data_IF_085058568574
#
_entry.id   IF_085058568574
#
_cell.length_a   1.000
_cell.length_b   1.000
_cell.length_c   1.000
_cell.angle_alpha   90.00
_cell.angle_beta   90.00
_cell.angle_gamma   90.00
#
_symmetry.space_group_name_H-M   'P 1'
#
loop_
_entity.id
_entity.type
_entity.pdbx_description
1 polymer ?
#
# COMPACT_ATOMS: atom_id res chain seq x y z
N UNK A 1 58.52 -2.09 -51.90
CA UNK A 1 58.21 -3.32 -52.81
C UNK A 1 59.78 -4.25 -51.86
N UNK A 2 59.41 -4.93 -51.17
CA UNK A 2 60.34 -5.77 -50.29
C UNK A 2 59.71 -7.06 -51.16
N UNK A 3 60.15 -7.97 -51.78
CA UNK A 3 60.00 -9.14 -52.41
C UNK A 3 60.30 -10.03 -51.29
N UNK A 4 59.28 -10.60 -51.04
CA UNK A 4 59.18 -11.61 -50.16
C UNK A 4 59.96 -13.17 -50.90
N UNK A 5 60.69 -13.82 -49.74
CA UNK A 5 61.56 -14.86 -50.89
C UNK A 5 60.70 -16.13 -51.06
N UNK A 6 60.75 -16.88 -52.02
CA UNK A 6 60.06 -18.36 -52.86
C UNK A 6 60.28 -19.35 -51.47
N UNK A 7 59.31 -20.29 -50.97
CA UNK A 7 60.08 -21.49 -50.43
C UNK A 7 60.83 -22.50 -51.27
N UNK A 8 61.81 -23.05 -50.52
CA UNK A 8 62.72 -23.79 -50.98
C UNK A 8 62.84 -24.99 -51.68
N UNK A 9 61.48 -25.22 -52.71
CA UNK A 9 61.32 -26.61 -53.26
C UNK A 9 61.44 -26.02 -54.62
N UNK A 10 61.65 -25.05 -56.03
CA UNK A 10 61.89 -24.91 -56.72
C UNK A 10 63.44 -25.16 -57.08
N UNK A 11 63.39 -26.63 -57.79
CA UNK A 11 64.28 -27.15 -58.48
C UNK A 11 64.13 -26.98 -60.10
N UNK A 12 64.87 -26.53 -60.62
CA UNK A 12 64.83 -25.82 -61.92
C UNK A 12 65.55 -27.09 -62.93
N UNK A 13 64.37 -27.82 -63.67
CA UNK A 13 64.76 -28.96 -64.95
C UNK A 13 65.55 -28.38 -65.99
N UNK A 14 66.76 -28.48 -65.36
CA UNK A 14 67.58 -27.96 -66.40
C UNK A 14 68.90 -28.75 -66.64
N UNK A 15 69.10 -29.80 -66.99
CA UNK A 15 70.85 -30.13 -66.58
C UNK A 15 70.62 -31.59 -67.01
N UNK A 16 69.58 -32.39 -68.00
CA UNK A 16 70.32 -33.66 -68.41
C UNK A 16 70.15 -33.86 -70.01
N UNK A 17 70.42 -32.63 -70.65
CA UNK A 17 70.31 -32.68 -72.27
C UNK A 17 71.76 -33.03 -73.08
N UNK A 18 73.09 -33.59 -72.07
CA UNK A 18 74.05 -32.95 -72.83
C UNK A 18 74.57 -34.50 -72.83
N UNK A 19 74.33 -35.72 -72.31
CA UNK A 19 74.86 -36.73 -72.36
C UNK A 19 74.35 -38.07 -73.86
N UNK A 20 73.57 -37.63 -74.22
CA UNK A 20 72.82 -38.54 -75.21
C UNK A 20 73.34 -38.69 -76.73
N UNK A 21 74.10 -38.22 -76.85
CA UNK A 21 74.75 -38.25 -78.79
C UNK A 21 75.94 -38.43 -78.76
N UNK A 22 76.53 -39.51 -77.83
CA UNK A 22 77.66 -40.21 -78.00
C UNK A 22 78.12 -41.45 -78.13
N UNK A 23 77.04 -42.50 -78.97
CA UNK A 23 76.94 -43.74 -78.97
C UNK A 23 76.39 -44.17 -80.01
N UNK A 24 76.84 -43.66 -81.27
CA UNK A 24 76.85 -44.43 -82.78
C UNK A 24 77.71 -44.86 -83.09
N UNK A 25 78.18 -46.47 -82.75
CA UNK A 25 78.86 -46.78 -83.65
C UNK A 25 79.52 -48.49 -82.81
N UNK A 26 78.79 -49.16 -82.77
CA UNK A 26 78.77 -50.96 -82.34
C UNK A 26 77.85 -51.69 -83.13
N UNK A 27 78.11 -52.68 -84.61
CA UNK A 27 77.20 -53.81 -85.26
C UNK A 27 76.71 -54.71 -83.91
N UNK A 28 75.88 -54.91 -84.18
CA UNK A 28 74.91 -55.49 -82.75
C UNK A 28 75.10 -57.56 -82.89
N UNK A 29 75.53 -57.16 -82.33
CA UNK A 29 75.68 -59.16 -81.76
C UNK A 29 74.22 -59.32 -81.29
N UNK A 30 73.75 -60.20 -82.23
CA UNK A 30 72.61 -60.67 -81.54
C UNK A 30 72.24 -61.40 -80.43
N UNK A 31 71.35 -60.92 -79.69
CA UNK A 31 70.27 -61.17 -78.89
C UNK A 31 70.90 -61.28 -77.60
N UNK A 32 69.80 -60.88 -76.41
CA UNK A 32 69.42 -61.22 -75.16
C UNK A 32 68.51 -61.00 -74.55
N UNK A 33 67.47 -60.41 -75.82
CA UNK A 33 66.06 -59.55 -75.09
C UNK A 33 65.41 -59.56 -76.54
N UNK A 34 64.62 -60.95 -76.88
CA UNK A 34 63.60 -60.66 -77.78
C UNK A 34 62.45 -59.43 -78.38
N UNK A 35 62.77 -58.66 -77.03
CA UNK A 35 61.97 -57.01 -76.94
C UNK A 35 62.48 -56.28 -75.88
N UNK A 36 62.41 -55.55 -76.94
CA UNK A 36 63.56 -54.22 -75.99
C UNK A 36 62.55 -52.90 -76.45
N UNK A 37 62.68 -51.96 -75.62
CA UNK A 37 61.57 -50.50 -75.18
C UNK A 37 62.46 -49.55 -75.12
N UNK A 38 63.14 -49.00 -76.38
CA UNK A 38 64.59 -48.24 -76.21
C UNK A 38 64.06 -47.18 -77.44
N UNK A 39 63.83 -46.20 -77.18
CA UNK A 39 63.82 -45.13 -76.13
C UNK A 39 61.76 -45.19 -75.18
N UNK A 40 62.17 -44.91 -73.79
CA UNK A 40 60.84 -44.49 -72.86
C UNK A 40 59.71 -43.82 -73.75
N UNK A 41 59.69 -42.95 -74.60
CA UNK A 41 58.98 -42.68 -75.46
C UNK A 41 57.80 -43.59 -76.18
N UNK A 42 58.87 -45.13 -77.30
CA UNK A 42 58.70 -45.77 -77.57
C UNK A 42 57.69 -46.46 -76.89
N UNK A 43 58.32 -47.39 -75.42
CA UNK A 43 57.27 -47.71 -74.63
C UNK A 43 55.78 -47.06 -74.25
N UNK A 44 55.98 -45.47 -74.17
CA UNK A 44 54.06 -45.18 -73.91
C UNK A 44 53.50 -45.27 -75.11
N UNK A 45 54.37 -44.90 -76.45
CA UNK A 45 53.43 -45.15 -77.37
C UNK A 45 52.48 -46.21 -77.65
N UNK A 46 53.63 -47.24 -77.65
CA UNK A 46 52.97 -48.75 -77.38
C UNK A 46 51.87 -48.95 -76.83
N UNK A 47 51.62 -48.74 -75.74
CA UNK A 47 51.03 -48.88 -74.74
C UNK A 47 49.77 -48.20 -74.40
N UNK A 48 49.81 -46.77 -75.46
CA UNK A 48 48.85 -45.87 -75.66
C UNK A 48 48.17 -46.37 -76.64
N UNK A 49 48.69 -46.37 -77.90
CA UNK A 49 48.26 -46.51 -79.20
C UNK A 49 47.53 -47.56 -79.26
N UNK A 50 45.95 -47.67 -79.97
CA UNK A 50 45.57 -48.97 -80.51
C UNK A 50 46.62 -49.89 -81.65
N UNK A 51 46.89 -51.12 -81.29
CA UNK A 51 47.85 -51.74 -81.92
C UNK A 51 49.23 -51.48 -81.69
N UNK A 52 49.71 -50.49 -81.05
CA UNK A 52 51.15 -50.24 -81.02
C UNK A 52 52.09 -51.26 -80.28
N UNK A 53 51.42 -52.38 -79.91
CA UNK A 53 52.37 -53.58 -79.32
C UNK A 53 52.53 -54.32 -80.64
N UNK A 54 51.86 -54.29 -81.49
CA UNK A 54 52.00 -55.31 -82.96
C UNK A 54 53.64 -55.42 -83.72
N UNK A 55 53.98 -54.30 -83.78
CA UNK A 55 55.43 -54.03 -84.69
C UNK A 55 56.51 -55.29 -83.70
N UNK A 56 56.20 -55.26 -82.74
CA UNK A 56 57.30 -55.84 -81.16
C UNK A 56 56.67 -57.43 -81.50
N UNK A 57 55.49 -57.67 -81.42
CA UNK A 57 54.37 -59.13 -81.15
C UNK A 57 54.91 -59.46 -83.10
N UNK A 58 55.24 -59.31 -84.09
CA UNK A 58 55.84 -59.18 -85.33
C UNK A 58 56.94 -59.40 -85.29
N UNK A 59 57.99 -58.67 -84.64
CA UNK A 59 59.37 -58.88 -84.80
C UNK A 59 59.62 -60.31 -83.73
N UNK A 60 58.88 -60.52 -82.58
CA UNK A 60 59.21 -61.87 -81.78
C UNK A 60 58.69 -63.31 -83.24
N UNK A 61 57.27 -62.73 -83.76
CA UNK A 61 56.50 -64.15 -84.51
C UNK A 61 57.85 -63.98 -85.80
N UNK A 62 58.47 -63.09 -86.53
CA UNK A 62 59.22 -63.53 -87.37
C UNK A 62 60.38 -64.27 -86.74
N UNK A 63 60.87 -64.29 -85.97
CA UNK A 63 62.10 -64.78 -84.75
C UNK A 63 61.49 -66.85 -84.44
N UNK A 64 60.44 -66.41 -84.54
CA UNK A 64 60.07 -68.46 -84.52
C UNK A 64 59.66 -68.67 -85.45
N UNK A 65 59.15 -68.20 -86.37
CA UNK A 65 58.92 -68.50 -88.12
C UNK A 65 60.53 -69.02 -88.24
N UNK A 66 61.87 -67.90 -88.29
CA UNK A 66 62.70 -68.68 -88.53
C UNK A 66 63.33 -69.26 -87.69
N UNK A 67 62.76 -69.99 -86.62
CA UNK A 67 63.38 -71.15 -85.71
C UNK A 67 63.22 -72.42 -85.99
N UNK A 68 64.10 -73.08 -86.68
CA UNK A 68 63.91 -74.24 -87.63
C UNK A 68 64.64 -75.74 -86.49
N UNK A 69 64.76 -75.97 -85.17
CA UNK A 69 65.05 -76.66 -84.46
C UNK A 69 65.12 -78.17 -84.62
N UNK A 70 66.16 -79.42 -84.45
CA UNK A 70 66.26 -80.88 -84.60
C UNK A 70 65.53 -81.75 -83.27
N UNK A 71 64.23 -81.87 -83.65
CA UNK A 71 63.50 -82.85 -82.66
C UNK A 71 64.47 -83.93 -81.92
N UNK A 72 64.77 -84.48 -83.27
CA UNK A 72 65.69 -85.85 -83.01
C UNK A 72 66.42 -86.04 -82.04
N UNK A 73 67.42 -84.99 -82.13
CA UNK A 73 68.73 -84.84 -80.79
C UNK A 73 68.34 -83.79 -79.36
N UNK A 74 69.10 -84.32 -78.24
CA UNK A 74 68.86 -83.96 -77.12
C UNK A 74 69.10 -82.05 -77.48
N UNK A 75 70.26 -81.79 -77.95
CA UNK A 75 70.46 -80.49 -77.84
C UNK A 75 69.17 -79.60 -79.07
N UNK A 76 68.82 -80.07 -80.24
CA UNK A 76 67.74 -78.99 -80.32
C UNK A 76 66.09 -79.33 -79.42
N UNK A 77 65.89 -80.47 -78.40
CA UNK A 77 64.68 -80.41 -77.53
C UNK A 77 65.57 -79.10 -76.68
N UNK A 78 66.79 -79.09 -76.33
CA UNK A 78 67.21 -77.49 -75.11
C UNK A 78 66.99 -76.75 -75.79
N UNK A 79 67.41 -76.31 -77.21
CA UNK A 79 67.13 -75.00 -78.11
C UNK A 79 65.38 -74.69 -78.10
N UNK A 80 65.13 -75.76 -77.90
CA UNK A 80 63.40 -75.36 -77.77
C UNK A 80 62.92 -74.75 -76.46
N UNK A 81 63.23 -75.76 -75.26
CA UNK A 81 63.16 -75.19 -74.34
C UNK A 81 63.77 -73.69 -74.06
N UNK A 82 64.83 -73.47 -74.48
CA UNK A 82 65.39 -71.99 -74.24
C UNK A 82 64.39 -71.09 -74.89
N UNK A 83 64.03 -71.22 -76.07
CA UNK A 83 63.86 -70.33 -77.31
C UNK A 83 62.03 -70.19 -76.61
N UNK A 84 61.47 -71.17 -76.10
CA UNK A 84 60.34 -70.41 -75.05
C UNK A 84 60.64 -69.80 -73.88
N UNK A 85 61.71 -70.04 -73.02
CA UNK A 85 61.74 -69.28 -72.09
C UNK A 85 61.91 -67.84 -72.56
N UNK A 86 63.15 -67.47 -73.30
CA UNK A 86 62.98 -65.91 -73.63
C UNK A 86 61.81 -65.40 -74.45
N UNK A 87 60.98 -66.31 -74.91
CA UNK A 87 59.29 -65.69 -74.85
C UNK A 87 58.73 -65.60 -73.56
N UNK A 88 58.48 -66.41 -72.83
CA UNK A 88 58.33 -66.06 -71.92
C UNK A 88 59.02 -65.02 -71.10
N UNK A 89 60.13 -64.44 -70.71
CA UNK A 89 61.04 -63.35 -70.28
C UNK A 89 60.07 -62.26 -70.89
N UNK A 90 60.45 -62.01 -72.32
CA UNK A 90 60.02 -61.21 -73.42
C UNK A 90 58.36 -60.52 -72.73
N UNK A 91 57.20 -61.64 -72.54
CA UNK A 91 56.21 -61.71 -71.88
C UNK A 91 56.25 -60.54 -70.73
N UNK A 92 56.63 -61.04 -69.96
CA UNK A 92 57.05 -60.99 -68.40
C UNK A 92 57.62 -59.07 -68.83
N UNK A 93 58.26 -58.67 -69.07
CA UNK A 93 59.06 -57.48 -69.65
C UNK A 93 57.70 -56.38 -69.85
N UNK A 94 57.29 -56.91 -71.01
CA UNK A 94 55.90 -56.19 -71.88
C UNK A 94 55.24 -56.07 -70.56
N UNK A 95 54.59 -56.71 -69.53
CA UNK A 95 54.16 -56.55 -68.25
C UNK A 95 54.19 -55.36 -67.45
N UNK A 96 55.83 -56.21 -67.05
CA UNK A 96 56.55 -54.69 -66.69
C UNK A 96 56.72 -53.55 -66.90
N UNK A 97 56.78 -53.29 -67.74
CA UNK A 97 56.55 -51.71 -68.62
C UNK A 97 55.58 -51.65 -68.44
N UNK A 98 54.61 -52.02 -69.15
CA UNK A 98 53.22 -51.14 -69.32
C UNK A 98 52.82 -51.48 -67.76
N UNK A 99 53.15 -52.23 -66.79
CA UNK A 99 52.78 -51.57 -65.64
C UNK A 99 53.49 -50.46 -64.49
N UNK A 100 54.69 -50.10 -64.67
CA UNK A 100 55.55 -48.72 -64.58
C UNK A 100 55.11 -47.93 -65.18
N UNK A 101 54.35 -48.05 -66.40
CA UNK A 101 53.91 -46.92 -67.01
C UNK A 101 52.52 -46.56 -66.68
N UNK A 102 51.80 -47.36 -65.96
CA UNK A 102 50.38 -46.95 -65.81
C UNK A 102 50.62 -46.68 -63.94
N UNK A 103 51.88 -47.08 -63.22
CA UNK A 103 51.76 -46.47 -61.88
C UNK A 103 52.52 -45.27 -61.86
N UNK A 104 53.54 -44.60 -62.75
CA UNK A 104 53.73 -43.30 -63.40
C UNK A 104 53.01 -42.63 -63.67
N UNK A 105 51.84 -42.40 -64.70
CA UNK A 105 50.63 -42.22 -65.36
C UNK A 105 49.72 -41.67 -64.02
N UNK A 106 49.69 -42.78 -63.15
CA UNK A 106 48.40 -42.56 -62.09
C UNK A 106 49.21 -41.15 -60.67
N UNK A 107 50.33 -41.40 -61.04
CA UNK A 107 50.95 -40.63 -59.50
C UNK A 107 50.79 -38.68 -60.67
N UNK A 108 50.91 -38.54 -61.63
CA UNK A 108 50.65 -37.47 -63.02
C UNK A 108 49.01 -36.46 -61.83
N UNK A 109 47.97 -37.58 -61.92
CA UNK A 109 47.04 -36.79 -60.95
C UNK A 109 47.08 -36.64 -59.43
N UNK A 110 47.47 -37.20 -58.76
CA UNK A 110 47.95 -37.52 -57.68
C UNK A 110 48.58 -35.55 -57.16
N UNK A 111 49.76 -35.49 -58.16
CA UNK A 111 50.65 -34.79 -57.92
C UNK A 111 49.58 -33.14 -58.86
N UNK A 112 49.10 -33.44 -59.01
CA UNK A 112 48.33 -32.20 -59.53
C UNK A 112 47.27 -31.99 -58.72
N UNK A 113 46.60 -32.45 -57.69
CA UNK A 113 45.40 -32.24 -57.24
C UNK A 113 46.26 -32.37 -55.91
N UNK A 114 47.46 -32.43 -55.00
CA UNK A 114 47.92 -32.04 -54.31
C UNK A 114 48.46 -30.66 -54.39
N UNK A 115 49.02 -29.99 -55.58
CA UNK A 115 49.11 -29.04 -56.13
C UNK A 115 48.21 -28.12 -55.90
N UNK A 116 46.83 -28.56 -56.55
CA UNK A 116 45.80 -27.50 -56.85
C UNK A 116 45.62 -27.19 -55.13
N UNK A 117 45.53 -28.41 -54.14
CA UNK A 117 45.26 -28.41 -52.77
C UNK A 117 46.28 -27.13 -51.97
N UNK A 118 47.28 -27.18 -52.30
CA UNK A 118 48.12 -26.32 -52.11
C UNK A 118 48.04 -24.79 -52.52
N UNK A 119 47.95 -24.45 -53.55
CA UNK A 119 47.84 -23.11 -54.47
C UNK A 119 46.61 -22.53 -53.83
N UNK A 120 45.68 -23.58 -53.65
CA UNK A 120 44.05 -23.19 -52.78
C UNK A 120 44.37 -22.56 -50.97
N UNK A 121 45.00 -23.65 -50.44
CA UNK A 121 44.96 -22.96 -49.20
C UNK A 121 46.02 -22.17 -48.79
N UNK A 122 47.05 -22.11 -49.77
CA UNK A 122 48.11 -20.76 -49.37
C UNK A 122 47.84 -19.69 -50.22
N UNK A 123 46.43 -19.44 -51.20
CA UNK A 123 45.83 -18.50 -51.59
C UNK A 123 44.84 -17.86 -50.74
N UNK A 124 44.25 -18.62 -50.16
CA UNK A 124 42.96 -18.43 -49.00
C UNK A 124 43.82 -17.53 -47.68
N UNK A 125 45.44 -18.44 -47.30
CA UNK A 125 45.77 -17.89 -46.01
C UNK A 125 46.68 -16.69 -46.27
N UNK A 126 46.90 -16.12 -47.43
CA UNK A 126 47.41 -14.87 -48.15
C UNK A 126 45.98 -13.87 -48.39
N UNK A 127 44.93 -14.37 -48.77
CA UNK A 127 43.99 -13.52 -48.86
C UNK A 127 43.92 -12.89 -47.72
N UNK A 128 43.04 -13.92 -46.52
CA UNK A 128 43.07 -13.30 -44.75
C UNK A 128 44.15 -12.64 -44.29
N UNK A 129 45.42 -12.88 -44.61
CA UNK A 129 46.84 -12.08 -44.17
C UNK A 129 46.37 -10.87 -44.96
N UNK A 130 46.18 -10.56 -45.85
CA UNK A 130 46.27 -8.89 -46.63
C UNK A 130 44.76 -8.57 -46.18
N UNK A 131 43.55 -9.36 -45.75
CA UNK A 131 42.39 -8.95 -45.46
C UNK A 131 42.62 -8.32 -43.79
N UNK A 132 43.42 -9.07 -42.61
CA UNK A 132 43.60 -8.98 -41.58
C UNK A 132 43.40 -7.24 -41.02
N UNK A 133 44.62 -6.58 -41.82
CA UNK A 133 44.32 -4.94 -41.26
C UNK A 133 43.10 -4.54 -41.47
N UNK A 134 42.59 -4.52 -42.46
CA UNK A 134 41.59 -3.68 -42.73
C UNK A 134 40.39 -4.33 -41.97
N UNK A 135 40.48 -5.97 -41.35
CA UNK A 135 39.03 -6.14 -40.24
C UNK A 135 39.47 -5.34 -39.11
N UNK A 136 40.56 -5.60 -38.20
CA UNK A 136 41.08 -4.98 -37.32
C UNK A 136 40.94 -3.37 -37.06
N UNK A 137 40.96 -2.53 -38.25
CA UNK A 137 40.54 -1.60 -38.40
C UNK A 137 39.08 -1.05 -38.22
N UNK A 138 38.00 -2.03 -38.83
CA UNK A 138 36.98 -1.85 -39.29
C UNK A 138 36.23 -2.37 -37.85
N UNK A 139 36.58 -3.29 -37.13
CA UNK A 139 36.06 -3.48 -36.43
C UNK A 139 36.38 -2.54 -34.67
N UNK A 140 37.83 -1.65 -34.76
CA UNK A 140 38.24 -0.69 -34.12
C UNK A 140 37.16 0.39 -34.31
N UNK A 141 36.70 0.52 -35.74
CA UNK A 141 35.95 1.36 -36.01
C UNK A 141 34.68 1.42 -35.70
N UNK A 142 34.08 0.59 -35.78
CA UNK A 142 32.45 0.33 -35.06
C UNK A 142 32.54 0.08 -33.33
N UNK A 143 33.56 -0.30 -32.96
CA UNK A 143 33.64 0.23 -31.55
C UNK A 143 33.97 1.18 -31.20
N UNK A 144 34.37 2.10 -31.65
CA UNK A 144 34.70 3.74 -31.23
C UNK A 144 33.28 4.40 -32.00
N UNK A 145 32.19 4.15 -32.70
CA UNK A 145 31.09 4.62 -32.57
C UNK A 145 30.23 4.46 -31.92
N UNK A 146 30.29 2.96 -31.64
CA UNK A 146 29.34 2.10 -30.92
C UNK A 146 29.87 3.17 -29.08
N UNK A 147 30.94 3.01 -29.01
CA UNK A 147 31.38 4.13 -27.63
C UNK A 147 30.65 5.20 -27.49
N UNK A 148 30.49 5.99 -28.71
CA UNK A 148 30.09 7.31 -28.80
C UNK A 148 28.83 7.48 -28.66
N UNK A 149 28.35 6.64 -29.41
CA UNK A 149 26.71 6.45 -29.11
C UNK A 149 26.52 5.92 -27.87
N UNK A 150 27.20 4.91 -27.31
CA UNK A 150 26.91 4.92 -25.58
C UNK A 150 26.40 5.88 -24.66
N UNK A 151 27.75 6.57 -25.07
CA UNK A 151 27.79 7.71 -23.83
C UNK A 151 26.73 8.83 -24.22
N UNK A 152 26.59 9.17 -25.34
CA UNK A 152 25.45 10.21 -25.64
C UNK A 152 23.88 9.46 -24.96
N UNK A 153 23.60 8.53 -25.53
CA UNK A 153 22.51 7.39 -24.87
C UNK A 153 22.24 7.47 -23.08
N UNK A 154 23.61 7.84 -23.08
CA UNK A 154 23.88 7.50 -20.92
C UNK A 154 23.62 9.11 -20.81
N UNK A 155 23.67 10.47 -21.90
CA UNK A 155 23.71 11.53 -21.25
C UNK A 155 21.73 11.95 -21.49
N UNK A 156 21.14 11.54 -22.42
CA UNK A 156 19.84 11.40 -22.49
C UNK A 156 19.05 10.73 -21.56
N UNK A 157 19.88 9.37 -20.68
CA UNK A 157 18.91 8.90 -19.99
C UNK A 157 19.59 9.53 -18.35
N UNK A 158 20.23 9.90 -18.36
CA UNK A 158 20.40 11.40 -17.16
C UNK A 158 19.31 11.88 -17.50
N UNK A 159 19.51 12.81 -18.62
CA UNK A 159 18.34 13.86 -18.49
C UNK A 159 16.79 13.08 -18.35
N UNK A 160 16.26 12.16 -18.67
CA UNK A 160 14.74 11.68 -18.48
C UNK A 160 15.13 11.26 -16.81
N UNK A 161 15.66 11.66 -16.22
CA UNK A 161 15.13 11.19 -14.84
C UNK A 161 14.79 12.65 -14.02
N UNK A 162 14.88 14.43 -14.73
CA UNK A 162 14.10 15.11 -14.78
C UNK A 162 12.98 15.27 -15.05
N UNK A 163 12.22 14.19 -16.17
CA UNK A 163 10.95 13.85 -16.16
C UNK A 163 10.21 12.70 -15.40
N UNK A 164 10.77 11.84 -14.83
CA UNK A 164 10.65 10.68 -14.14
C UNK A 164 10.11 10.89 -12.58
N UNK A 165 10.00 9.98 -11.65
CA UNK A 165 9.43 10.20 -9.94
C UNK A 165 10.89 9.70 -9.21
N UNK A 166 11.74 11.00 -9.50
CA UNK A 166 12.86 11.03 -8.98
C UNK A 166 12.62 11.88 -7.64
N UNK A 167 13.32 11.74 -6.91
CA UNK A 167 13.81 13.19 -5.40
C UNK A 167 14.11 13.96 -5.94
N UNK A 168 14.36 15.86 -5.62
CA UNK A 168 15.12 16.62 -5.98
C UNK A 168 16.75 16.18 -5.90
N UNK A 169 16.87 15.32 -4.39
CA UNK A 169 18.68 15.20 -4.61
C UNK A 169 19.45 13.97 -5.80
N UNK A 170 18.13 13.27 -5.88
CA UNK A 170 19.24 12.50 -7.10
C UNK A 170 18.77 13.03 -8.72
N UNK A 171 17.89 13.99 -8.95
CA UNK A 171 17.75 15.12 -9.67
C UNK A 171 19.42 15.86 -9.74
N UNK A 172 19.48 16.18 -8.96
CA UNK A 172 20.66 16.99 -8.66
C UNK A 172 22.01 16.53 -8.84
N UNK A 173 22.13 15.32 -8.19
CA UNK A 173 23.01 14.09 -8.53
C UNK A 173 23.23 14.07 -9.88
N UNK A 174 22.51 14.00 -10.85
CA UNK A 174 22.59 13.53 -12.19
C UNK A 174 22.53 14.53 -13.21
N UNK A 175 22.14 15.91 -12.11
CA UNK A 175 22.76 17.13 -13.32
C UNK A 175 24.25 17.71 -12.90
N UNK A 176 24.58 16.80 -11.56
CA UNK A 176 26.22 17.06 -11.86
C UNK A 176 27.26 16.39 -12.42
N UNK A 177 26.43 14.73 -12.88
CA UNK A 177 26.98 14.12 -13.80
C UNK A 177 27.21 14.69 -15.07
N UNK A 178 25.94 15.08 -15.28
CA UNK A 178 25.79 15.20 -16.75
C UNK A 178 26.57 17.10 -16.81
N UNK A 179 26.88 17.46 -15.89
CA UNK A 179 27.20 18.86 -16.06
C UNK A 179 29.42 18.53 -15.86
N UNK A 180 29.36 17.40 -15.33
CA UNK A 180 30.70 17.08 -15.56
C UNK A 180 31.28 16.86 -16.71
N UNK A 181 30.46 15.77 -17.84
CA UNK A 181 30.75 15.71 -18.76
C UNK A 181 31.08 17.00 -19.48
N UNK A 182 32.99 16.61 -20.01
CA UNK A 182 33.55 17.61 -21.20
C UNK A 182 33.39 17.29 -22.26
N UNK A 183 32.53 18.06 -23.39
CA UNK A 183 32.58 17.84 -24.69
C UNK A 183 33.83 18.47 -25.13
N UNK A 184 34.55 18.13 -26.46
CA UNK A 184 35.67 18.41 -26.96
C UNK A 184 36.16 17.61 -27.59
N UNK A 185 37.68 17.80 -27.83
CA UNK A 185 38.41 16.93 -29.01
C UNK A 185 37.88 15.44 -28.90
N UNK A 186 38.19 14.71 -28.13
CA UNK A 186 37.75 13.20 -28.05
C UNK A 186 36.01 12.95 -28.54
N UNK A 187 35.43 13.81 -28.27
CA UNK A 187 33.90 13.55 -29.22
C UNK A 187 34.32 13.54 -30.69
N UNK A 188 34.88 13.68 -31.34
CA UNK A 188 35.61 13.57 -32.65
C UNK A 188 34.38 14.37 -33.37
N UNK A 189 34.14 13.61 -34.42
CA UNK A 189 33.00 14.19 -35.17
C UNK A 189 31.42 14.30 -34.90
N UNK A 190 31.13 13.35 -33.39
CA UNK A 190 30.27 13.65 -32.53
C UNK A 190 30.27 14.77 -31.62
N UNK A 191 31.05 15.78 -31.67
CA UNK A 191 31.06 17.13 -30.55
C UNK A 191 29.45 17.66 -30.64
N UNK A 192 28.96 17.95 -31.65
CA UNK A 192 27.71 18.44 -31.81
C UNK A 192 26.40 17.47 -31.34
N UNK A 193 26.44 16.17 -31.38
CA UNK A 193 25.46 15.35 -30.69
C UNK A 193 25.62 15.46 -29.24
N UNK A 194 26.85 15.03 -28.56
CA UNK A 194 26.97 15.22 -27.31
C UNK A 194 26.49 16.59 -26.59
N UNK A 195 26.75 17.90 -26.99
CA UNK A 195 26.55 19.23 -27.09
C UNK A 195 24.60 19.25 -26.49
N UNK A 196 24.49 18.98 -27.76
CA UNK A 196 22.81 18.68 -28.13
C UNK A 196 22.24 17.85 -27.28
N UNK A 197 22.21 16.59 -26.75
CA UNK A 197 22.21 15.27 -25.79
C UNK A 197 22.18 16.00 -24.09
N UNK A 198 23.68 17.04 -24.10
CA UNK A 198 23.75 17.67 -22.88
C UNK A 198 23.18 18.81 -22.59
N UNK A 199 22.53 19.40 -23.31
CA UNK A 199 21.51 20.72 -23.40
C UNK A 199 20.62 20.39 -23.33
N UNK A 200 19.78 19.47 -23.57
CA UNK A 200 18.62 18.38 -23.45
C UNK A 200 18.58 18.13 -21.92
N UNK A 201 19.47 17.40 -21.66
CA UNK A 201 20.04 16.63 -20.36
C UNK A 201 19.50 17.65 -19.05
N UNK A 202 20.20 18.48 -19.19
CA UNK A 202 20.09 19.72 -18.31
C UNK A 202 19.20 20.53 -18.30
N UNK A 203 18.47 21.02 -19.51
CA UNK A 203 17.21 21.18 -19.53
C UNK A 203 15.83 20.68 -18.46
N UNK A 204 16.08 19.31 -19.23
CA UNK A 204 15.15 18.13 -18.47
C UNK A 204 14.92 18.53 -16.50
N UNK A 205 16.80 17.79 -16.31
CA UNK A 205 17.04 18.65 -15.23
C UNK A 205 16.45 19.06 -14.39
N UNK A 206 17.04 20.36 -14.81
CA UNK A 206 16.80 21.98 -14.04
C UNK A 206 15.06 22.44 -13.93
N UNK A 207 14.79 21.93 -15.33
CA UNK A 207 12.84 22.32 -15.02
C UNK A 207 12.05 21.14 -13.74
N UNK A 208 12.85 19.97 -14.16
CA UNK A 208 12.48 18.67 -12.76
C UNK A 208 12.71 19.20 -11.49
N UNK A 209 14.02 19.61 -11.40
CA UNK A 209 14.43 20.31 -9.89
C UNK A 209 13.62 20.91 -9.48
N UNK A 210 13.68 22.23 -10.13
CA UNK A 210 12.41 23.28 -10.08
C UNK A 210 11.01 22.88 -9.79
N UNK A 211 10.14 21.84 -10.32
CA UNK A 211 8.76 21.38 -9.95
C UNK A 211 8.89 20.44 -8.91
N UNK A 212 10.08 19.52 -8.79
CA UNK A 212 10.11 18.69 -7.09
C UNK A 212 10.24 19.45 -5.80
N UNK A 213 10.88 20.41 -6.37
CA UNK A 213 11.66 21.34 -4.55
C UNK A 213 10.24 21.95 -4.45
N UNK A 214 9.71 22.72 -5.59
CA UNK A 214 8.24 23.28 -5.30
C UNK A 214 7.10 22.22 -4.65
N UNK A 215 7.08 21.32 -5.43
CA UNK A 215 5.95 20.20 -4.85
C UNK A 215 6.53 19.65 -3.51
N UNK A 216 7.84 19.58 -3.34
CA UNK A 216 8.14 19.06 -1.71
C UNK A 216 7.89 20.10 -0.57
N UNK A 217 8.14 21.30 -1.47
CA UNK A 217 7.81 22.72 -0.48
C UNK A 217 6.65 22.45 0.20
N UNK A 218 5.39 22.74 -0.49
CA UNK A 218 4.02 22.73 -1.01
C UNK A 218 3.30 21.60 0.16
N UNK A 219 3.87 20.51 0.17
CA UNK A 219 4.30 19.25 0.75
C UNK A 219 4.42 19.49 2.21
N UNK A 220 5.60 20.36 2.81
CA UNK A 220 6.07 20.00 4.13
C UNK A 220 4.94 21.87 4.39
N UNK A 221 4.96 22.79 3.59
CA UNK A 221 3.75 23.64 3.96
C UNK A 221 2.23 23.20 4.77
N UNK A 222 1.78 22.22 4.12
CA UNK A 222 0.25 21.45 4.27
C UNK A 222 0.32 20.21 4.95
N UNK A 223 2.10 20.06 6.15
CA UNK A 223 1.80 19.35 6.63
C UNK A 223 2.20 19.67 7.99
N UNK A 224 2.68 20.94 7.79
CA UNK A 224 2.97 22.31 8.93
C UNK A 224 1.17 22.46 9.32
N UNK A 225 0.68 23.07 7.96
CA UNK A 225 -1.00 23.25 8.18
C UNK A 225 -1.75 22.73 9.16
N UNK A 226 -1.44 21.62 8.99
CA UNK A 226 -2.30 20.09 9.43
C UNK A 226 -2.16 20.22 10.94
N UNK A 227 -0.52 20.39 10.90
CA UNK A 227 -0.35 20.14 12.87
C UNK A 227 -0.56 21.19 13.43
N UNK A 228 -0.40 22.45 12.51
CA UNK A 228 -1.36 23.54 13.43
C UNK A 228 -2.69 23.27 13.58
N UNK A 229 -3.24 22.94 12.68
CA UNK A 229 -5.18 22.39 12.68
C UNK A 229 -5.52 22.23 13.76
N UNK A 230 -4.52 20.25 13.67
CA UNK A 230 -4.71 19.46 14.65
C UNK A 230 -4.56 19.67 16.28
N UNK A 231 -3.59 20.96 16.51
CA UNK A 231 -3.14 21.18 18.13
C UNK A 231 -4.10 22.50 18.12
N UNK A 232 -4.96 23.26 17.45
CA UNK A 232 -5.89 24.14 17.84
C UNK A 232 -6.84 23.48 17.96
N UNK A 233 -7.35 22.40 17.13
CA UNK A 233 -8.63 21.55 17.33
C UNK A 233 -8.37 21.01 18.99
N UNK A 234 -7.10 20.46 19.18
CA UNK A 234 -6.86 20.10 20.35
C UNK A 234 -7.18 21.08 21.12
N UNK A 235 -6.53 22.39 21.58
CA UNK A 235 -6.67 23.01 22.80
C UNK A 235 -7.96 23.89 22.41
N UNK A 236 -8.80 23.45 21.77
CA UNK A 236 -10.46 24.15 21.44
C UNK A 236 -11.24 22.82 21.87
N UNK A 237 -11.09 21.51 21.86
CA UNK A 237 -11.31 20.78 22.81
C UNK A 237 -11.12 20.82 24.27
N UNK A 238 -10.42 21.42 24.36
CA UNK A 238 -9.74 20.87 25.66
C UNK A 238 -10.46 22.28 26.61
N UNK A 239 -10.11 23.47 25.90
CA UNK A 239 -11.20 24.26 26.27
C UNK A 239 -12.78 24.03 26.43
N UNK A 240 -13.21 23.71 25.69
CA UNK A 240 -14.72 23.38 25.35
C UNK A 240 -14.91 22.38 26.64
N UNK A 241 -13.96 21.29 26.84
CA UNK A 241 -14.46 20.54 27.92
C UNK A 241 -13.77 21.09 28.90
N UNK A 242 -13.25 21.72 29.41
CA UNK A 242 -13.05 23.40 30.48
C UNK A 242 -14.72 23.54 30.52
N UNK A 243 -14.68 24.76 29.70
CA UNK A 243 -15.72 25.40 29.54
C UNK A 243 -17.10 24.54 30.30
N UNK A 244 -17.45 23.46 29.74
CA UNK A 244 -18.99 22.52 30.37
C UNK A 244 -18.24 22.34 31.39
N UNK A 245 -17.39 21.11 31.92
CA UNK A 245 -16.99 21.50 33.30
C UNK A 245 -17.00 22.82 33.95
N UNK A 246 -16.69 23.74 33.78
CA UNK A 246 -16.90 24.74 34.96
C UNK A 246 -18.46 25.63 35.16
N UNK A 247 -19.19 25.15 33.78
CA UNK A 247 -20.79 25.32 33.69
C UNK A 247 -21.43 24.29 34.68
N UNK A 248 -20.85 23.33 33.96
CA UNK A 248 -21.45 22.25 35.01
C UNK A 248 -21.73 22.26 36.77
N UNK A 249 -20.09 22.73 36.76
CA UNK A 249 -19.38 22.99 38.28
C UNK A 249 -21.06 24.30 38.53
N UNK A 250 -21.03 25.20 38.00
CA UNK A 250 -21.84 26.60 38.45
C UNK A 250 -23.03 26.06 38.47
N UNK A 251 -23.82 24.93 37.37
CA UNK A 251 -24.98 24.83 37.93
C UNK A 251 -25.73 23.42 38.64
N UNK A 252 -24.28 22.87 38.99
CA UNK A 252 -24.46 22.10 40.44
C UNK A 252 -24.85 22.81 41.44
N UNK A 253 -23.44 24.05 41.88
CA UNK A 253 -23.40 25.10 42.79
C UNK A 253 -24.71 25.78 42.94
N UNK A 254 -25.77 26.63 41.97
CA UNK A 254 -26.78 26.55 41.54
C UNK A 254 -27.59 25.82 42.16
N UNK A 255 -28.06 24.66 41.69
CA UNK A 255 -28.89 23.98 41.99
C UNK A 255 -28.93 23.36 43.59
N UNK A 256 -27.70 23.36 44.17
CA UNK A 256 -26.98 23.08 45.10
C UNK A 256 -28.47 23.99 46.37
N UNK A 257 -27.23 25.45 45.73
CA UNK A 257 -27.95 26.57 46.71
C UNK A 257 -29.35 26.98 46.94
N UNK A 258 -30.36 26.65 45.26
CA UNK A 258 -31.63 26.73 45.19
C UNK A 258 -32.63 25.50 46.02
N UNK A 259 -31.47 24.80 46.08
CA UNK A 259 -32.17 23.51 46.65
C UNK A 259 -32.19 24.03 48.63
N UNK A 260 -30.46 24.15 48.84
CA UNK A 260 -30.96 24.41 50.45
C UNK A 260 -32.00 26.04 50.71
N UNK A 261 -31.65 27.12 49.63
CA UNK A 261 -32.89 28.19 50.03
C UNK A 261 -34.27 27.58 49.75
N UNK A 262 -34.49 26.83 49.30
CA UNK A 262 -36.07 26.55 49.19
C UNK A 262 -36.39 25.21 50.65
N UNK A 263 -35.62 25.04 51.09
CA UNK A 263 -35.28 23.87 51.95
C UNK A 263 -35.23 24.93 53.76
N UNK A 264 -34.41 25.93 53.25
CA UNK A 264 -34.93 27.04 54.22
C UNK A 264 -35.78 27.81 54.49
N UNK A 265 -36.63 28.19 53.04
CA UNK A 265 -37.65 28.70 52.91
C UNK A 265 -39.26 27.47 53.19
N UNK A 266 -38.89 26.55 52.95
CA UNK A 266 -39.92 25.62 53.52
C UNK A 266 -40.12 25.39 55.09
N UNK A 267 -38.27 25.32 55.81
CA UNK A 267 -38.83 25.39 57.23
C UNK A 267 -38.79 26.46 58.01
N UNK A 268 -38.55 27.94 57.26
CA UNK A 268 -39.11 29.07 57.85
C UNK A 268 -40.64 29.59 57.81
N UNK A 269 -41.03 28.97 56.47
CA UNK A 269 -42.44 28.55 56.53
C UNK A 269 -43.20 27.75 57.51
N UNK A 270 -42.96 26.52 57.66
CA UNK A 270 -43.43 25.34 58.64
C UNK A 270 -43.05 26.33 60.45
N UNK A 271 -41.91 26.74 60.60
CA UNK A 271 -41.97 27.70 61.55
C UNK A 271 -42.94 28.64 62.03
N UNK A 272 -43.32 29.42 60.64
CA UNK A 272 -44.04 30.66 60.46
C UNK A 272 -45.76 30.32 61.07
N UNK A 273 -45.70 28.44 60.02
CA UNK A 273 -47.20 28.58 60.42
C UNK A 273 -47.24 27.52 61.34
N UNK A 274 -46.02 27.12 62.13
CA UNK A 274 -46.39 26.70 63.52
C UNK A 274 -46.79 27.81 64.19
N UNK A 275 -46.14 28.57 64.65
CA UNK A 275 -46.08 30.10 65.13
C UNK A 275 -47.50 30.49 65.40
N UNK A 276 -48.03 30.61 63.61
CA UNK A 276 -49.14 31.10 63.90
C UNK A 276 -50.66 30.40 63.80
N UNK A 277 -50.25 29.11 64.38
CA UNK A 277 -51.19 28.23 64.99
C UNK A 277 -50.81 28.30 66.18
N UNK A 278 -49.79 28.42 67.16
CA UNK A 278 -49.68 28.31 68.20
C UNK A 278 -50.54 30.42 68.88
N UNK A 279 -50.22 30.76 68.47
CA UNK A 279 -51.16 32.26 68.23
C UNK A 279 -52.68 32.32 68.30
N UNK A 280 -53.10 31.43 66.79
CA UNK A 280 -54.50 31.45 66.76
C UNK A 280 -55.02 30.07 68.18
N UNK A 281 -54.09 29.11 68.82
CA UNK A 281 -54.56 28.65 69.88
C UNK A 281 -54.57 29.46 71.17
N UNK A 282 -53.72 30.62 71.17
CA UNK A 282 -53.54 31.60 72.44
C UNK A 282 -55.03 32.25 72.28
N UNK A 283 -54.91 32.77 71.00
CA UNK A 283 -56.23 33.12 70.92
C UNK A 283 -57.93 32.72 71.08
N UNK A 284 -57.69 31.58 71.26
CA UNK A 284 -58.65 30.73 71.09
C UNK A 284 -59.35 30.43 72.55
N UNK A 285 -57.42 30.32 73.61
CA UNK A 285 -57.92 30.53 75.03
C UNK A 285 -58.58 31.52 75.64
N UNK A 286 -57.55 33.00 74.88
CA UNK A 286 -58.35 34.02 75.36
C UNK A 286 -59.59 34.18 75.16
N UNK A 287 -60.27 34.21 73.52
CA UNK A 287 -61.38 34.17 73.71
C UNK A 287 -62.13 33.26 74.73
N UNK A 288 -62.08 31.83 74.56
CA UNK A 288 -62.82 31.32 75.45
C UNK A 288 -62.71 31.36 77.18
N UNK A 289 -61.86 32.07 77.63
CA UNK A 289 -62.12 32.56 78.89
C UNK A 289 -62.63 33.88 79.04
N UNK A 290 -62.65 34.61 78.09
CA UNK A 290 -63.68 36.14 77.93
C UNK A 290 -65.06 35.62 77.46
N UNK A 291 -65.56 34.58 77.04
CA UNK A 291 -66.53 34.19 76.99
C UNK A 291 -66.91 33.45 78.64
N UNK A 292 -66.39 32.76 79.29
CA UNK A 292 -66.47 32.34 80.49
C UNK A 292 -67.00 33.99 81.49
N UNK A 293 -65.93 34.68 81.57
CA UNK A 293 -66.52 35.81 82.00
C UNK A 293 -67.90 36.36 81.79
N UNK A 294 -67.97 36.51 80.16
CA UNK A 294 -69.08 37.05 79.88
C UNK A 294 -70.43 36.48 80.36
N UNK A 295 -70.41 34.76 80.47
CA UNK A 295 -71.33 34.03 80.99
C UNK A 295 -72.00 34.33 82.56
N UNK A 296 -70.76 34.22 82.81
CA UNK A 296 -70.70 34.79 84.89
C UNK A 296 -71.12 36.04 84.95
N UNK A 297 -70.84 36.88 84.07
CA UNK A 297 -71.68 38.42 84.71
C UNK A 297 -73.09 38.33 83.99
N UNK A 298 -73.78 37.52 82.63
CA UNK A 298 -74.89 37.43 82.22
C UNK A 298 -75.84 36.21 83.51
N UNK A 299 -75.22 35.62 84.27
CA UNK A 299 -75.86 34.80 85.14
C UNK A 299 -76.18 35.83 85.97
N UNK A 300 -74.61 37.04 87.08
CA UNK A 300 -74.98 37.42 88.05
C UNK A 300 -76.85 38.75 87.63
N UNK A 301 -76.40 39.07 86.48
CA UNK A 301 -77.63 40.31 85.92
C UNK A 301 -78.87 39.29 85.87
N UNK A 302 -79.04 38.16 85.37
CA UNK A 302 -80.74 37.35 85.96
C UNK A 302 -80.35 37.21 87.22
N UNK A 303 -80.00 36.76 88.14
CA UNK A 303 -79.70 36.30 89.44
C UNK A 303 -81.11 37.74 90.38
N UNK A 304 -80.15 39.25 89.64
CA UNK A 304 -80.55 40.31 90.13
C UNK A 304 -81.81 41.02 89.48
N UNK A 305 -82.57 40.42 88.38
CA UNK A 305 -83.90 40.91 87.95
C UNK A 305 -84.85 39.98 88.73
N UNK A 306 -84.39 38.66 89.06
CA UNK A 306 -85.25 37.72 89.52
C UNK A 306 -86.00 38.01 90.92
N UNK A 307 -84.64 38.38 92.04
CA UNK A 307 -84.98 39.53 93.45
C UNK A 307 -85.18 40.30 92.84
N UNK A 308 -85.81 41.35 92.12
CA UNK A 308 -86.99 42.97 92.37
C UNK A 308 -88.23 42.12 91.68
N UNK A 309 -88.11 41.45 91.16
CA UNK A 309 -89.72 40.95 90.54
C UNK A 309 -90.72 40.16 91.85
N UNK A 310 -89.59 39.81 92.60
CA UNK A 310 -90.51 38.60 93.66
C UNK A 310 -90.77 40.12 94.97
N UNK A 311 -90.25 40.89 95.30
CA UNK A 311 -90.05 41.51 96.36
C UNK A 311 -91.72 42.84 96.28
N UNK A 312 -92.00 43.17 94.67
CA UNK A 312 -92.79 43.99 94.44
C UNK A 312 -94.45 42.78 94.39
N UNK A 313 -94.34 41.90 94.36
CA UNK A 313 -95.39 41.06 94.38
C UNK A 313 -95.89 40.68 95.85
N UNK A 314 -94.99 40.55 96.92
CA UNK A 314 -95.30 40.50 98.22
C UNK A 314 -95.68 41.74 98.90
N UNK A 315 -95.72 42.98 98.55
CA UNK A 315 -95.78 44.26 98.80
C UNK A 315 -97.52 44.11 99.11
N UNK A 316 -97.31 44.04 97.14
CA UNK A 316 -99.10 44.07 97.32
C UNK A 316 -100.41 43.26 98.06
N UNK A 317 -99.73 42.20 98.24
CA UNK A 317 -101.03 41.40 99.05
C UNK A 317 -101.29 41.90 100.06
N UNK A 318 -99.96 42.60 101.09
CA UNK A 318 -100.63 43.09 102.19
C UNK A 318 -101.45 44.36 102.80
N UNK A 319 -101.40 45.40 101.03
CA UNK A 319 -102.47 46.46 101.76
C UNK A 319 -103.84 46.23 101.61
N UNK A 320 -104.32 45.26 100.42
CA UNK A 320 -105.76 44.78 100.67
C UNK A 320 -106.59 44.20 101.66
N UNK A 321 -105.52 43.60 102.64
CA UNK A 321 -105.96 42.59 103.57
C UNK A 321 -106.30 44.16 105.07
N UNK A 322 -106.03 44.75 105.00
CA UNK A 322 -106.38 45.70 106.11
C UNK A 322 -107.59 46.28 105.77
N UNK A 323 -107.52 47.01 104.68
CA UNK A 323 -108.75 48.00 104.44
C UNK A 323 -110.31 47.45 104.61
N UNK A 324 -110.30 45.92 104.24
CA UNK A 324 -111.53 45.23 104.33
C UNK A 324 -111.75 45.14 105.98
N UNK A 325 -110.48 44.98 106.97
CA UNK A 325 -110.90 44.38 108.03
C UNK A 325 -111.17 46.09 109.42
N UNK A 326 -111.05 47.19 108.67
CA UNK A 326 -111.42 48.16 109.26
C UNK A 326 -112.54 48.97 108.92
N UNK A 327 -113.61 48.32 107.99
CA UNK A 327 -114.46 48.93 107.02
C UNK A 327 -115.54 48.03 107.59
N UNK A 328 -115.58 46.85 108.27
CA UNK A 328 -116.56 45.54 108.94
C UNK A 328 -116.58 46.34 109.88
N UNK A 329 -115.12 46.57 110.47
CA UNK A 329 -115.55 47.18 112.60
C UNK A 329 -115.84 48.37 113.02
N UNK A 330 -116.26 49.09 111.87
CA UNK A 330 -116.80 50.29 112.16
C UNK A 330 -118.34 50.80 111.55
N UNK A 331 -119.04 49.56 110.49
CA UNK A 331 -120.57 49.36 110.48
C UNK A 331 -120.94 48.52 111.89
N UNK A 332 -120.15 47.64 112.01
CA UNK A 332 -120.70 47.31 113.10
C UNK A 332 -120.92 47.63 114.66
N UNK A 333 -120.08 48.55 114.50
CA UNK A 333 -119.78 49.80 116.24
C UNK A 333 -121.60 50.51 115.69
N UNK A 334 -121.24 51.08 114.30
CA UNK A 334 -122.43 52.14 114.27
C UNK A 334 -123.78 51.33 114.71
N UNK A 335 -124.21 50.12 114.40
CA UNK A 335 -125.71 49.09 114.69
C UNK A 335 -125.60 49.09 115.61
N UNK A 336 -124.11 49.14 116.87
CA UNK A 336 -124.20 49.13 118.11
C UNK A 336 -124.90 50.29 119.54
N UNK A 337 -124.45 51.33 118.47
CA UNK A 337 -124.56 52.50 118.75
C UNK A 337 -126.35 53.36 118.83
N UNK A 338 -126.90 52.44 117.63
CA UNK A 338 -128.18 52.48 117.05
C UNK A 338 -129.16 51.97 118.06
N UNK A 339 -128.75 51.04 118.95
CA UNK A 339 -129.40 49.97 120.03
C UNK A 339 -129.28 50.98 121.00
N UNK A 340 -129.15 51.88 121.28
CA UNK A 340 -129.24 52.52 122.59
C UNK A 340 -127.50 52.54 123.42
N UNK A 341 -126.61 51.79 123.30
CA UNK A 341 -125.38 51.63 123.54
C UNK A 341 -124.33 53.14 123.55
N UNK A 342 -123.76 53.14 124.61
CA UNK A 342 -122.91 54.44 124.23
C UNK A 342 -121.54 54.13 123.63
N UNK A 343 -120.86 54.81 122.75
CA UNK A 343 -120.13 54.97 121.93
C UNK A 343 -118.56 53.91 122.55
N UNK A 344 -118.40 54.58 123.47
CA UNK A 344 -117.34 53.28 124.36
C UNK A 344 -117.21 52.06 124.85
N UNK A 345 -118.47 52.21 125.45
CA UNK A 345 -118.46 50.59 125.73
C UNK A 345 -118.89 49.70 124.33
N UNK A 346 -119.72 50.36 122.71
CA UNK A 346 -120.07 49.56 122.04
C UNK A 346 -118.45 48.91 121.18
N UNK A 347 -117.40 50.16 121.02
CA UNK A 347 -115.94 49.64 121.14
C UNK A 347 -115.29 48.33 121.19
N UNK A 348 -115.80 48.51 123.08
CA UNK A 348 -115.52 47.22 123.60
C UNK A 348 -115.64 46.19 123.65
N UNK A 349 -117.12 45.92 123.46
CA UNK A 349 -118.08 44.86 123.16
C UNK A 349 -117.25 44.31 121.95
N UNK A 350 -117.17 44.73 120.80
CA UNK A 350 -116.47 44.48 119.65
C UNK A 350 -115.06 44.10 119.66
N UNK A 351 -114.60 45.10 120.39
CA UNK A 351 -112.61 44.21 120.56
C UNK A 351 -112.85 43.33 121.25
N UNK A 352 -113.64 42.93 122.15
CA UNK A 352 -113.84 41.39 122.83
C UNK A 352 -114.13 40.08 122.33
N UNK A 353 -115.20 40.92 121.03
CA UNK A 353 -115.59 39.46 120.16
C UNK A 353 -114.68 39.15 119.14
N UNK A 354 -114.05 40.35 118.55
CA UNK A 354 -112.74 40.51 117.83
C UNK A 354 -111.67 39.65 118.15
N UNK A 355 -111.33 39.81 119.59
CA UNK A 355 -110.01 38.93 120.71
C UNK A 355 -111.03 37.50 120.92
N UNK A 356 -112.44 37.19 120.62
CA UNK A 356 -113.17 36.15 120.78
C UNK A 356 -112.68 35.40 122.41
N UNK A 357 -112.82 37.01 123.21
CA UNK A 357 -113.03 36.49 125.07
C UNK A 357 -114.35 36.39 125.10
N UNK A 358 -115.61 36.62 124.46
CA UNK A 358 -116.83 35.82 124.94
C UNK A 358 -117.37 35.15 123.67
N UNK A 359 -117.46 33.48 124.40
CA UNK A 359 -117.75 32.47 123.90
C UNK A 359 -118.70 32.91 123.28
N UNK A 360 -119.25 31.85 122.17
CA UNK A 360 -120.49 31.60 121.21
C UNK A 360 -120.51 32.90 120.48
N UNK A 361 -119.69 33.54 119.97
CA UNK A 361 -120.45 34.87 119.73
C UNK A 361 -118.82 35.05 118.99
N UNK A 362 -118.83 35.49 117.19
CA UNK A 362 -117.72 35.78 116.45
C UNK A 362 -118.13 36.82 115.67
N UNK A 363 -117.00 37.63 115.15
CA UNK A 363 -117.52 38.92 113.44
C UNK A 363 -116.46 38.25 112.73
N UNK A 364 -117.03 37.78 111.10
CA UNK A 364 -116.59 37.68 109.85
C UNK A 364 -116.45 38.97 109.48
N UNK A 365 -115.15 39.06 108.72
CA UNK A 365 -114.30 39.89 107.85
C UNK A 365 -114.31 39.55 106.31
#
# INVERSE_FOLDING_TARGET
>A
MNSRPLPPNFRTLGSAAAAVLANLKREPVMDMDLIQFEPPQTALSAFTTPGGLDPFLQRVRKEIDSFAPDMSTTKGRAEIRSFAHKITKAKTRIEAVGKSLADEQKEIPKKIDAARRLARETLDAWADEVREPLTKWEQAEEKRVADHKTAIANLEVLGAKGQGQFTAAEMRAALADVKAVAIGPWCEEFEAAYGRAKDIALFHLESGIAAREKFEAEQAELAELRRQAEERARKEREEQIAREAAERATREAEEKAAAEARRAEEAAQREREAAEERERALKRQAEEAEQRVRDTEARIKREQEEAKAAEEAEAARREASTRRRNHVHRVAAAALMEGGIAEDVADKVIALIAARSVPNVSITY
#
